data_IF_125720079415
#
_entry.id   IF_125720079415
#
_cell.length_a   1.000
_cell.length_b   1.000
_cell.length_c   1.000
_cell.angle_alpha   90.00
_cell.angle_beta   90.00
_cell.angle_gamma   90.00
#
_symmetry.space_group_name_H-M   'P 1'
#
loop_
_entity.id
_entity.type
_entity.pdbx_description
1 polymer ?
#
# COMPACT_ATOMS: atom_id res chain seq x y z
N UNK A 1 36.78 -55.27 19.33
CA UNK A 1 36.51 -54.13 18.06
C UNK A 1 35.66 -52.59 18.29
N UNK A 2 35.91 -51.78 19.12
CA UNK A 2 35.77 -50.50 19.20
C UNK A 2 34.60 -49.75 18.39
N UNK A 3 33.29 -49.47 19.09
CA UNK A 3 32.35 -48.94 18.20
C UNK A 3 32.91 -47.53 18.68
N UNK A 4 33.46 -46.23 18.16
CA UNK A 4 33.73 -45.51 17.87
C UNK A 4 32.54 -44.68 18.75
N UNK A 5 32.12 -43.97 20.00
CA UNK A 5 30.81 -43.44 20.25
C UNK A 5 31.03 -41.80 19.49
N UNK A 6 30.08 -41.32 18.54
CA UNK A 6 30.26 -40.37 17.90
C UNK A 6 30.03 -38.87 19.28
N UNK A 7 30.65 -38.01 19.21
CA UNK A 7 30.59 -37.13 20.06
C UNK A 7 29.55 -36.29 19.82
N UNK A 8 28.55 -36.14 20.76
CA UNK A 8 27.12 -35.84 21.04
C UNK A 8 27.46 -33.92 20.57
N UNK A 9 27.27 -33.81 19.10
CA UNK A 9 27.58 -32.59 18.67
C UNK A 9 26.55 -31.31 19.79
N UNK A 10 27.25 -30.73 20.39
CA UNK A 10 26.57 -29.26 21.12
C UNK A 10 26.51 -28.20 20.30
N UNK A 11 27.40 -28.21 19.35
CA UNK A 11 27.34 -27.01 18.30
C UNK A 11 25.90 -26.39 17.48
N UNK A 12 25.39 -27.35 17.26
CA UNK A 12 24.22 -27.51 16.36
C UNK A 12 23.46 -26.26 17.21
N UNK A 13 23.07 -26.19 18.18
CA UNK A 13 21.81 -25.43 18.77
C UNK A 13 22.36 -23.98 18.56
N UNK A 14 23.69 -23.74 18.77
CA UNK A 14 24.11 -22.22 18.25
C UNK A 14 24.69 -21.74 16.79
N UNK A 15 24.35 -22.95 16.03
CA UNK A 15 24.47 -22.09 14.79
C UNK A 15 23.10 -22.27 14.30
N UNK A 16 21.96 -22.70 14.34
CA UNK A 16 20.79 -22.49 14.22
C UNK A 16 20.14 -21.18 14.85
N UNK A 17 20.49 -20.78 16.24
CA UNK A 17 20.53 -19.36 16.72
C UNK A 17 20.70 -18.32 15.87
N UNK A 18 22.09 -18.60 15.81
CA UNK A 18 22.61 -17.39 14.82
C UNK A 18 21.95 -17.57 13.53
N UNK A 19 21.75 -18.40 12.94
CA UNK A 19 20.96 -18.50 11.33
C UNK A 19 19.52 -17.87 11.79
N UNK A 20 18.71 -18.24 12.66
CA UNK A 20 17.45 -17.42 13.10
C UNK A 20 17.58 -15.90 13.48
N UNK A 21 18.98 -15.21 14.07
CA UNK A 21 19.29 -13.71 13.84
C UNK A 21 19.56 -13.30 12.63
N UNK A 22 20.35 -14.25 11.55
CA UNK A 22 20.64 -13.94 10.49
C UNK A 22 19.53 -13.69 9.39
N UNK A 23 18.75 -14.63 10.05
CA UNK A 23 17.51 -14.36 8.93
C UNK A 23 16.35 -13.40 9.71
N UNK A 24 17.27 -12.17 9.21
CA UNK A 24 16.90 -10.71 9.03
C UNK A 24 14.63 -11.16 9.16
N UNK A 25 14.10 -10.30 9.75
CA UNK A 25 12.84 -10.01 9.87
C UNK A 25 12.67 -9.91 8.66
N UNK A 26 11.69 -11.18 8.21
CA UNK A 26 10.87 -11.22 6.54
C UNK A 26 10.18 -9.75 6.21
N UNK A 27 10.35 -9.01 5.28
CA UNK A 27 10.12 -7.78 4.86
C UNK A 27 8.33 -8.30 4.72
N UNK A 28 7.75 -7.45 5.36
CA UNK A 28 6.19 -7.74 5.04
C UNK A 28 5.98 -7.51 3.84
N UNK A 29 5.23 -8.85 3.33
CA UNK A 29 4.92 -8.67 1.60
C UNK A 29 3.92 -7.27 1.99
N UNK A 30 3.96 -6.27 1.11
CA UNK A 30 2.88 -5.49 0.84
C UNK A 30 2.02 -5.96 0.71
N UNK A 31 0.29 -5.75 0.88
CA UNK A 31 -0.89 -6.62 0.30
C UNK A 31 -1.05 -5.93 -1.02
N UNK A 32 -2.04 -6.68 -1.58
CA UNK A 32 -2.50 -6.65 -2.74
C UNK A 32 -2.86 -4.95 -3.05
N UNK A 33 -3.60 -4.51 -2.02
CA UNK A 33 -4.28 -3.74 -1.76
C UNK A 33 -3.85 -2.27 -2.26
N UNK A 34 -2.34 -2.55 -0.99
CA UNK A 34 -1.24 -1.61 -0.68
C UNK A 34 -0.52 -1.31 -1.74
N UNK A 35 -0.16 -1.70 -2.62
CA UNK A 35 1.01 -1.64 -4.26
C UNK A 35 -0.60 -0.86 -4.80
N UNK A 36 -1.54 -1.83 -4.94
CA UNK A 36 -2.69 -0.68 -5.97
C UNK A 36 -3.03 0.52 -5.96
N UNK A 37 -3.56 0.80 -4.52
CA UNK A 37 -3.61 1.97 -3.90
C UNK A 37 -2.51 2.91 -4.09
N UNK A 38 -1.63 2.76 -3.94
CA UNK A 38 -0.19 3.16 -4.08
C UNK A 38 0.33 3.80 -5.46
N UNK A 39 -0.54 3.26 -6.50
CA UNK A 39 -0.24 3.33 -7.87
C UNK A 39 -1.09 4.72 -7.93
N UNK A 40 -2.29 4.21 -7.49
CA UNK A 40 -3.83 5.44 -8.08
C UNK A 40 -3.26 6.16 -7.65
N UNK A 41 -3.03 6.63 -5.98
CA UNK A 41 -2.74 7.66 -5.76
C UNK A 41 -1.45 8.76 -6.38
N UNK A 42 -0.39 7.78 -6.88
CA UNK A 42 0.26 8.37 -7.51
C UNK A 42 0.19 9.43 -8.57
N UNK A 43 -0.53 8.18 -9.36
CA UNK A 43 -1.15 8.93 -10.80
C UNK A 43 -2.07 10.42 -10.39
N UNK A 44 -3.09 9.86 -9.13
CA UNK A 44 -3.47 11.08 -8.98
C UNK A 44 -2.80 12.19 -8.48
N UNK A 45 -1.90 12.71 -8.06
CA UNK A 45 -1.12 13.22 -7.47
C UNK A 45 -0.34 14.38 -8.77
N UNK A 46 -0.24 13.53 -9.77
CA UNK A 46 0.74 14.18 -11.02
C UNK A 46 -0.89 14.70 -11.83
N UNK A 47 -2.09 14.18 -12.21
CA UNK A 47 -3.54 14.99 -12.39
C UNK A 47 -3.37 15.93 -11.92
N UNK A 48 -3.88 16.07 -10.15
CA UNK A 48 -3.97 17.35 -9.50
C UNK A 48 -3.16 18.20 -9.78
N UNK A 49 -1.13 18.38 -9.89
CA UNK A 49 -0.25 19.09 -10.63
C UNK A 49 -0.69 19.53 -11.51
N UNK A 50 -1.11 18.58 -12.80
CA UNK A 50 -1.60 19.22 -14.22
C UNK A 50 -2.91 20.61 -14.32
N UNK A 51 -3.40 19.63 -13.30
CA UNK A 51 -4.92 20.34 -12.77
C UNK A 51 -4.93 21.81 -12.85
N UNK A 52 -3.90 21.82 -11.54
CA UNK A 52 -3.63 23.19 -11.37
C UNK A 52 -2.86 24.25 -11.65
N UNK A 53 -1.79 23.63 -12.78
CA UNK A 53 -1.40 23.79 -14.00
C UNK A 53 -2.24 24.90 -15.23
N UNK A 54 -3.48 24.01 -15.10
CA UNK A 54 -4.39 24.17 -16.50
C UNK A 54 -5.43 25.70 -16.05
N UNK A 55 -5.58 24.84 -14.40
CA UNK A 55 -6.48 26.25 -13.88
C UNK A 55 -5.77 27.67 -13.69
N UNK A 56 -4.63 27.74 -13.60
CA UNK A 56 -3.54 28.85 -13.94
C UNK A 56 -3.34 29.21 -14.88
N UNK A 57 -3.20 28.81 -15.87
CA UNK A 57 -3.61 29.14 -17.21
C UNK A 57 -4.55 29.77 -17.87
N UNK A 58 -5.84 28.86 -17.56
CA UNK A 58 -7.03 29.16 -17.77
C UNK A 58 -7.35 30.45 -16.64
N UNK A 59 -6.82 31.22 -15.55
CA UNK A 59 -7.26 32.21 -14.85
C UNK A 59 -8.18 32.07 -14.17
N UNK A 60 -8.88 30.66 -13.60
CA UNK A 60 -9.67 30.18 -12.77
C UNK A 60 -10.28 30.97 -11.70
N UNK A 61 -9.52 31.35 -11.09
CA UNK A 61 -9.31 32.64 -9.62
C UNK A 61 -7.92 33.06 -9.83
N UNK A 62 -8.04 33.65 -8.59
CA UNK A 62 -6.97 34.40 -8.14
C UNK A 62 -5.65 33.45 -8.22
N UNK A 63 -4.53 33.59 -9.25
CA UNK A 63 -3.32 33.19 -9.23
C UNK A 63 -2.52 32.88 -7.96
N UNK A 64 -2.58 33.05 -6.74
CA UNK A 64 -1.84 33.11 -5.76
C UNK A 64 -2.75 31.55 -5.09
N UNK A 65 -4.48 32.01 -5.02
CA UNK A 65 -4.94 30.62 -4.74
C UNK A 65 -4.73 29.54 -5.64
N UNK A 66 -5.07 29.48 -6.57
CA UNK A 66 -4.59 28.38 -7.56
C UNK A 66 -3.31 27.72 -7.41
N UNK A 67 -2.34 28.53 -7.28
CA UNK A 67 -0.94 27.72 -6.58
C UNK A 67 -0.88 27.41 -5.62
N UNK A 68 -1.33 28.44 -4.34
CA UNK A 68 -1.33 27.98 -2.88
C UNK A 68 -2.13 26.84 -2.91
N UNK A 69 -3.30 26.29 -3.25
CA UNK A 69 -3.84 25.60 -2.89
C UNK A 69 -4.01 24.42 -3.51
N UNK A 70 -3.62 24.57 -4.87
CA UNK A 70 -2.82 23.47 -5.46
C UNK A 70 -1.69 22.54 -5.28
N UNK A 71 -0.83 23.40 -4.91
CA UNK A 71 0.63 22.67 -4.42
C UNK A 71 0.08 22.57 -2.67
N UNK A 72 -0.40 22.89 -1.84
CA UNK A 72 -1.29 21.95 -0.51
C UNK A 72 -2.20 20.89 -0.75
N UNK A 73 -2.69 20.81 -2.06
CA UNK A 73 -3.66 19.71 -2.06
C UNK A 73 -2.24 18.31 -2.54
N UNK A 74 -1.51 18.71 -3.57
CA UNK A 74 -0.97 17.87 -3.65
C UNK A 74 0.34 17.49 -2.89
N UNK A 75 0.79 18.63 -1.78
CA UNK A 75 1.77 17.84 -0.69
C UNK A 75 0.50 17.10 0.27
N UNK A 76 -1.05 17.27 0.10
CA UNK A 76 -1.38 16.57 1.39
C UNK A 76 -1.76 14.85 0.72
N UNK A 77 -1.86 15.06 -0.89
CA UNK A 77 -1.59 13.46 -1.32
C UNK A 77 -0.52 13.01 -0.96
N UNK A 78 0.82 13.64 -1.23
CA UNK A 78 2.00 12.93 -0.82
C UNK A 78 2.16 12.22 0.26
N UNK A 79 1.54 13.17 1.30
CA UNK A 79 1.46 12.97 2.96
C UNK A 79 0.65 11.65 3.13
N UNK A 80 -0.66 11.76 2.10
CA UNK A 80 -1.57 10.14 2.02
C UNK A 80 -0.76 9.16 1.91
N UNK A 81 -0.15 9.06 0.63
CA UNK A 81 0.72 8.04 -0.04
C UNK A 81 1.56 7.35 1.24
N UNK A 82 2.30 8.10 2.15
CA UNK A 82 3.13 7.84 3.43
C UNK A 82 1.98 6.99 4.61
N UNK A 83 0.59 7.68 4.62
CA UNK A 83 -0.26 7.15 5.88
C UNK A 83 -1.22 6.01 4.93
N UNK A 84 -1.15 5.33 3.90
CA UNK A 84 -1.53 4.60 3.10
C UNK A 84 -1.02 2.81 3.61
N UNK A 85 0.19 2.99 4.63
CA UNK A 85 0.42 1.86 5.75
C UNK A 85 -0.44 1.63 6.55
N UNK A 86 -1.54 2.06 7.34
CA UNK A 86 -2.15 2.20 8.32
C UNK A 86 -3.94 2.20 7.75
N UNK A 87 -4.41 1.66 8.77
CA UNK A 87 -5.96 1.20 8.43
C UNK A 87 -6.86 2.43 8.15
N UNK A 88 -6.51 3.74 8.81
CA UNK A 88 -6.57 4.80 8.40
C UNK A 88 -6.46 5.71 7.36
N UNK A 89 -5.54 4.58 6.61
CA UNK A 89 -5.74 5.50 4.85
C UNK A 89 -6.87 5.00 4.26
N UNK A 90 -7.67 4.38 4.60
CA UNK A 90 -9.19 4.39 3.71
C UNK A 90 -9.92 5.92 4.26
N UNK A 91 -10.13 6.30 5.17
CA UNK A 91 -10.77 7.44 5.83
C UNK A 91 -10.11 8.42 5.22
N UNK A 92 -8.77 8.48 4.75
CA UNK A 92 -8.30 9.48 4.39
C UNK A 92 -8.13 9.83 2.64
N UNK A 93 -8.24 8.31 2.33
CA UNK A 93 -8.79 8.37 0.75
C UNK A 93 -10.09 9.00 -0.19
N UNK A 94 -10.64 8.80 0.96
CA UNK A 94 -12.14 9.19 0.99
C UNK A 94 -12.26 10.48 0.96
N UNK A 95 -12.10 11.32 2.04
CA UNK A 95 -11.97 12.99 1.99
C UNK A 95 -10.95 13.34 1.13
N UNK A 96 -9.87 12.86 0.41
CA UNK A 96 -9.09 13.28 -0.63
C UNK A 96 -10.22 13.69 -1.56
N UNK A 97 -10.67 12.23 -1.98
CA UNK A 97 -11.56 12.21 -2.92
C UNK A 97 -12.70 13.41 -3.04
N UNK A 98 -13.31 13.49 -2.05
CA UNK A 98 -14.12 14.64 -2.01
C UNK A 98 -13.43 15.64 -2.25
N UNK A 99 -12.61 16.33 -2.24
CA UNK A 99 -11.52 17.70 -2.38
C UNK A 99 -11.36 17.53 -3.48
N UNK A 100 -10.83 16.53 -4.20
CA UNK A 100 -10.57 16.56 -5.71
C UNK A 100 -12.06 16.79 -6.73
N UNK A 101 -13.04 16.19 -5.93
CA UNK A 101 -13.90 16.71 -6.86
C UNK A 101 -14.53 18.09 -6.95
N UNK A 102 -14.46 18.71 -5.33
CA UNK A 102 -14.73 19.70 -5.24
C UNK A 102 -13.89 20.64 -5.92
N UNK A 103 -12.40 20.67 -6.24
CA UNK A 103 -11.81 21.27 -7.45
C UNK A 103 -12.51 21.70 -8.80
N UNK A 104 -12.80 20.34 -8.83
CA UNK A 104 -13.69 20.42 -10.25
C UNK A 104 -14.82 21.12 -10.36
N UNK A 105 -15.20 22.53 -9.60
CA UNK A 105 -15.76 23.79 -9.65
C UNK A 105 -15.03 24.64 -10.39
N UNK A 106 -13.66 24.38 -10.41
CA UNK A 106 -12.60 25.54 -10.58
C UNK A 106 -12.30 25.05 -12.49
N UNK A 107 -12.68 23.63 -12.81
CA UNK A 107 -12.67 23.22 -13.70
C UNK A 107 -13.33 22.17 -14.35
N UNK A 108 -14.39 22.37 -14.83
CA UNK A 108 -15.92 21.51 -15.50
C UNK A 108 -15.19 19.98 -15.17
N UNK A 109 -14.05 19.96 -16.42
CA UNK A 109 -13.89 18.68 -16.55
C UNK A 109 -13.02 18.29 -15.57
N UNK A 110 -12.77 18.65 -14.62
CA UNK A 110 -12.02 17.12 -13.37
C UNK A 110 -13.23 16.75 -12.92
N UNK A 111 -14.39 17.44 -12.82
CA UNK A 111 -14.73 15.98 -12.42
C UNK A 111 -15.06 14.62 -12.89
N UNK A 112 -15.12 14.60 -14.46
CA UNK A 112 -15.37 13.64 -15.41
C UNK A 112 -14.19 12.50 -14.59
N UNK A 113 -12.76 13.58 -14.44
CA UNK A 113 -11.38 12.95 -13.89
C UNK A 113 -11.60 12.02 -12.52
N UNK A 114 -12.05 13.34 -11.69
CA UNK A 114 -11.88 12.37 -10.58
C UNK A 114 -13.36 11.60 -10.34
N UNK A 115 -14.62 11.38 -10.76
CA UNK A 115 -15.84 10.79 -10.74
C UNK A 115 -14.44 9.43 -11.27
N UNK A 116 -13.64 9.22 -12.43
CA UNK A 116 -13.16 8.35 -13.19
C UNK A 116 -12.09 7.18 -12.00
N UNK A 117 -11.93 8.62 -11.20
CA UNK A 117 -10.67 8.00 -10.42
C UNK A 117 -11.33 7.60 -8.57
N UNK A 118 -12.25 8.23 -8.10
CA UNK A 118 -13.14 7.51 -7.58
C UNK A 118 -13.57 6.13 -7.45
N UNK A 119 -14.03 6.09 -8.74
CA UNK A 119 -14.62 4.43 -9.29
C UNK A 119 -13.18 3.61 -9.44
N UNK A 120 -12.37 3.73 -9.74
CA UNK A 120 -10.70 3.69 -9.76
C UNK A 120 -10.74 2.92 -8.48
N UNK A 121 -10.41 3.60 -7.31
CA UNK A 121 -10.05 3.61 -6.03
C UNK A 121 -11.08 2.62 -5.69
N UNK A 122 -12.25 3.21 -5.58
CA UNK A 122 -13.38 2.40 -5.03
C UNK A 122 -13.47 0.58 -5.64
N UNK A 123 -12.74 0.54 -7.00
CA UNK A 123 -12.71 -1.11 -7.71
C UNK A 123 -11.49 -1.23 -7.08
N UNK A 124 -10.28 -0.55 -6.67
CA UNK A 124 -9.07 -1.44 -6.09
C UNK A 124 -9.29 -1.79 -4.53
N UNK A 125 -10.25 -1.15 -3.94
CA UNK A 125 -10.26 -1.09 -2.47
C UNK A 125 -11.33 -2.96 -2.32
N UNK A 126 -12.21 -2.94 -3.10
CA UNK A 126 -12.94 -4.33 -3.59
C UNK A 126 -12.11 -5.52 -4.23
N UNK A 127 -11.44 -5.26 -4.87
CA UNK A 127 -10.73 -6.12 -5.58
C UNK A 127 -9.73 -6.31 -4.56
N UNK A 128 -8.82 -5.70 -3.76
CA UNK A 128 -7.49 -6.31 -2.94
C UNK A 128 -8.29 -6.57 -2.28
N UNK A 129 -9.50 -6.41 -1.43
CA UNK A 129 -10.81 -7.23 -0.94
C UNK A 129 -10.39 -8.89 -1.20
N UNK A 130 -10.49 -9.46 -2.31
CA UNK A 130 -11.07 -10.61 -2.68
C UNK A 130 -9.57 -11.06 -2.84
N UNK A 131 -8.42 -10.49 -3.42
CA UNK A 131 -6.95 -11.19 -3.31
C UNK A 131 -6.56 -11.65 -2.12
N UNK A 132 -6.38 -10.37 -1.18
CA UNK A 132 -6.00 -10.29 0.19
C UNK A 132 -6.77 -11.91 1.38
N UNK A 133 -7.79 -12.17 0.53
CA UNK A 133 -8.83 -13.01 1.18
C UNK A 133 -8.14 -14.63 0.88
N UNK A 134 -7.61 -14.35 -0.44
CA UNK A 134 -7.30 -16.13 -1.38
C UNK A 134 -5.68 -15.82 -0.82
N UNK A 135 -4.83 -15.04 -0.35
CA UNK A 135 -3.03 -15.33 -0.36
C UNK A 135 -3.04 -16.06 0.74
N UNK A 136 -3.98 -16.60 1.57
CA UNK A 136 -3.57 -17.21 3.04
C UNK A 136 -3.09 -18.45 3.19
N UNK A 137 -1.78 -19.13 2.79
CA UNK A 137 -2.02 -20.49 2.76
C UNK A 137 -2.77 -20.96 4.19
N UNK A 138 -3.48 -22.22 4.24
CA UNK A 138 -3.73 -23.15 5.16
C UNK A 138 -2.88 -22.75 5.94
N UNK A 139 -2.87 -22.97 7.86
CA UNK A 139 -1.66 -22.97 8.28
C UNK A 139 -0.98 -24.71 8.61
N UNK A 140 0.29 -24.71 8.48
CA UNK A 140 0.67 -25.80 8.29
C UNK A 140 -0.32 -27.02 9.44
N UNK A 141 -0.88 -27.58 9.13
CA UNK A 141 -2.05 -28.86 9.67
C UNK A 141 -0.52 -28.95 10.49
N UNK A 142 -1.26 -29.78 11.87
CA UNK A 142 -0.55 -30.35 12.85
C UNK A 142 0.27 -31.46 11.72
N UNK A 143 1.44 -31.39 12.37
CA UNK A 143 2.52 -32.66 11.44
C UNK A 143 1.39 -33.40 12.32
N UNK A 144 1.10 -34.79 11.65
CA UNK A 144 0.65 -36.11 12.71
C UNK A 144 2.05 -36.72 12.69
N UNK A 145 2.25 -36.75 14.25
CA UNK A 145 3.41 -37.16 14.63
C UNK A 145 3.98 -39.02 14.00
N UNK A 146 3.21 -39.43 13.23
CA UNK A 146 2.80 -41.04 13.04
C UNK A 146 3.00 -41.06 11.61
N UNK A 147 4.18 -41.19 11.11
CA UNK A 147 4.93 -41.13 9.80
C UNK A 147 6.27 -41.96 9.84
N UNK A 148 6.35 -42.70 11.27
CA UNK A 148 7.70 -43.40 11.28
C UNK A 148 8.05 -44.93 12.17
N UNK A 149 6.56 -45.54 11.85
CA UNK A 149 6.54 -46.62 12.69
C UNK A 149 5.65 -47.46 12.19
N UNK A 150 5.90 -48.28 11.00
CA UNK A 150 5.30 -49.23 10.48
C UNK A 150 6.39 -49.91 9.62
#
# INVERSE_FOLDING_TARGET
MDHPRRPHDHRRPRRELARRVRAGRPRRSRTVRESLGSIVLGFEVVIVFLATLVAFGLKAADPVVVLVGGGVLCLAMVATLGLLNRPVGFRIGWALQFVIVATGLLVPIMFVIGAAFVALWTYCMVTGTRLDAQGRPPAPGPTDPIEGDR
#
